data_IF_344016095641
#
_entry.id   IF_344016095641
#
_cell.length_a   1.000
_cell.length_b   1.000
_cell.length_c   1.000
_cell.angle_alpha   90.00
_cell.angle_beta   90.00
_cell.angle_gamma   90.00
#
_symmetry.space_group_name_H-M   'P 1'
#
loop_
_entity.id
_entity.type
_entity.pdbx_description
1 polymer ?
#
# COMPACT_ATOMS: atom_id res chain seq x y z
N UNK A 1 -26.34 -22.05 -10.01
CA UNK A 1 -26.78 -22.15 -11.40
C UNK A 1 -24.69 -21.79 -11.95
N UNK A 2 -24.56 -22.97 -12.23
CA UNK A 2 -22.95 -23.24 -12.26
C UNK A 2 -22.73 -21.87 -13.53
N UNK A 3 -23.06 -21.64 -14.57
CA UNK A 3 -22.84 -20.71 -15.70
C UNK A 3 -23.03 -19.18 -14.87
N UNK A 4 -23.98 -19.14 -13.89
CA UNK A 4 -23.86 -17.81 -13.44
C UNK A 4 -22.69 -17.30 -12.65
N UNK A 5 -22.07 -18.74 -12.16
CA UNK A 5 -20.98 -18.38 -11.22
C UNK A 5 -19.31 -18.45 -11.99
N UNK A 6 -18.98 -19.05 -13.02
CA UNK A 6 -18.30 -18.66 -14.21
C UNK A 6 -18.45 -17.14 -14.41
N UNK A 7 -19.60 -16.53 -14.69
CA UNK A 7 -19.61 -15.35 -15.14
C UNK A 7 -19.23 -13.92 -14.06
N UNK A 8 -19.75 -14.49 -12.99
CA UNK A 8 -19.19 -13.12 -11.99
C UNK A 8 -17.52 -13.74 -11.65
N UNK A 9 -16.81 -14.60 -11.89
CA UNK A 9 -15.67 -14.88 -11.46
C UNK A 9 -15.14 -14.28 -12.42
N UNK A 10 -15.18 -14.55 -13.90
CA UNK A 10 -14.92 -14.03 -14.76
C UNK A 10 -15.17 -12.13 -15.06
N UNK A 11 -15.62 -11.43 -14.17
CA UNK A 11 -16.01 -10.58 -14.31
C UNK A 11 -15.00 -9.70 -12.68
N UNK A 12 -15.11 -10.79 -11.55
CA UNK A 12 -14.35 -10.21 -10.58
C UNK A 12 -12.69 -10.09 -11.27
N UNK A 13 -12.20 -11.26 -12.14
CA UNK A 13 -10.94 -11.55 -12.75
C UNK A 13 -10.37 -10.22 -13.14
N UNK A 14 -11.60 -10.14 -14.08
CA UNK A 14 -11.54 -8.47 -15.13
C UNK A 14 -11.16 -7.38 -14.13
N UNK A 15 -11.71 -7.11 -13.34
CA UNK A 15 -11.85 -6.31 -12.30
C UNK A 15 -10.14 -6.04 -11.29
N UNK A 16 -9.65 -7.40 -10.76
CA UNK A 16 -8.57 -7.62 -10.01
C UNK A 16 -7.15 -6.98 -11.45
N UNK A 17 -7.63 -7.84 -12.59
CA UNK A 17 -6.75 -6.94 -13.76
C UNK A 17 -6.33 -5.78 -14.00
N UNK A 18 -7.57 -4.98 -13.99
CA UNK A 18 -7.34 -3.26 -14.11
C UNK A 18 -7.37 -2.74 -13.06
N UNK A 19 -7.71 -3.14 -11.83
CA UNK A 19 -6.58 -2.23 -10.42
C UNK A 19 -5.24 -2.72 -10.22
N UNK A 20 -4.82 -3.61 -10.83
CA UNK A 20 -3.41 -4.11 -11.46
C UNK A 20 -2.55 -2.96 -12.48
N UNK A 21 -3.20 -2.67 -13.73
CA UNK A 21 -3.06 -2.01 -14.30
C UNK A 21 -2.72 -0.28 -13.68
N UNK A 22 -3.77 0.33 -13.10
CA UNK A 22 -3.83 1.24 -12.25
C UNK A 22 -3.01 1.49 -11.34
N UNK A 23 -2.39 0.00 -10.60
CA UNK A 23 -0.90 0.57 -9.31
C UNK A 23 0.27 0.56 -10.65
N UNK A 24 0.46 -0.45 -11.68
CA UNK A 24 1.37 -0.35 -12.99
C UNK A 24 1.36 1.12 -13.09
N UNK A 25 0.15 2.12 -13.64
CA UNK A 25 0.21 3.40 -13.68
C UNK A 25 0.48 4.26 -12.94
N UNK A 26 0.30 4.17 -11.71
CA UNK A 26 0.81 4.65 -10.68
C UNK A 26 2.07 4.88 -10.03
N UNK A 27 2.84 3.55 -10.36
CA UNK A 27 3.82 3.23 -10.12
C UNK A 27 4.69 4.39 -11.18
N UNK A 28 4.20 4.25 -12.61
CA UNK A 28 5.31 5.13 -13.35
C UNK A 28 4.60 6.78 -13.62
N UNK A 29 3.63 7.16 -12.84
CA UNK A 29 3.57 8.62 -12.84
C UNK A 29 4.65 9.01 -11.33
N UNK A 30 4.75 8.26 -10.56
CA UNK A 30 5.29 8.26 -9.64
C UNK A 30 6.81 8.51 -9.95
N UNK A 31 7.64 7.75 -11.38
CA UNK A 31 8.35 7.69 -11.74
C UNK A 31 8.52 9.10 -12.10
N UNK A 32 7.76 9.40 -13.20
CA UNK A 32 7.60 10.46 -13.86
C UNK A 32 7.97 11.88 -13.30
N UNK A 33 7.01 11.71 -12.16
CA UNK A 33 7.48 12.94 -11.22
C UNK A 33 8.63 13.09 -9.94
N UNK A 34 9.21 11.26 -9.57
CA UNK A 34 9.86 11.36 -8.64
C UNK A 34 11.58 11.56 -9.58
N UNK A 35 11.71 10.72 -10.61
CA UNK A 35 12.83 10.50 -11.55
C UNK A 35 13.37 8.98 -10.54
N UNK A 36 12.44 7.91 -9.99
CA UNK A 36 12.92 7.22 -9.31
C UNK A 36 11.53 5.88 -9.12
N UNK A 37 11.86 5.04 -8.82
CA UNK A 37 10.19 4.20 -8.21
C UNK A 37 10.29 3.77 -6.69
N UNK A 38 9.44 3.79 -6.30
CA UNK A 38 9.00 4.45 -4.75
C UNK A 38 10.02 2.78 -3.97
N UNK A 39 10.11 3.34 -3.02
CA UNK A 39 10.80 2.20 -1.78
C UNK A 39 10.32 1.20 -1.18
N UNK A 40 10.67 0.19 -1.17
CA UNK A 40 9.84 -1.46 -1.22
C UNK A 40 9.77 -0.74 0.75
N UNK A 41 10.61 -0.12 1.62
CA UNK A 41 10.33 -0.16 2.67
C UNK A 41 11.93 1.07 2.91
N UNK A 42 11.20 1.98 3.39
CA UNK A 42 12.07 3.20 4.18
C UNK A 42 12.28 3.11 5.66
N UNK A 43 13.90 2.33 5.34
CA UNK A 43 14.42 2.10 6.64
C UNK A 43 15.78 3.45 7.10
N UNK A 44 15.39 4.23 8.01
CA UNK A 44 16.56 4.71 7.95
C UNK A 44 17.46 3.40 8.93
N UNK A 45 18.82 3.77 8.60
CA UNK A 45 20.33 3.61 8.71
C UNK A 45 20.62 2.84 10.16
N UNK A 46 19.77 2.14 10.89
CA UNK A 46 19.93 1.48 11.99
C UNK A 46 20.02 -0.19 11.82
N UNK A 47 20.46 -0.08 10.48
CA UNK A 47 20.50 -2.19 9.98
C UNK A 47 21.80 -1.73 9.10
N UNK A 48 22.76 -1.87 10.25
CA UNK A 48 24.42 -2.51 9.71
C UNK A 48 24.57 -3.94 10.24
N UNK A 49 24.92 -4.49 9.24
CA UNK A 49 25.08 -5.65 10.08
C UNK A 49 25.53 -6.30 11.41
N UNK A 50 25.85 -5.15 12.45
CA UNK A 50 26.13 -4.84 13.60
C UNK A 50 24.83 -4.68 14.54
N UNK A 51 23.82 -5.86 14.48
CA UNK A 51 23.38 -5.67 15.48
C UNK A 51 22.55 -4.95 16.38
N UNK A 52 21.94 -4.04 15.56
CA UNK A 52 21.21 -2.69 16.59
C UNK A 52 19.76 -2.85 16.91
N UNK A 53 19.72 -3.28 18.17
CA UNK A 53 17.99 -3.20 18.69
C UNK A 53 17.17 -2.51 18.11
N UNK A 54 16.06 -3.21 17.79
CA UNK A 54 14.86 -2.53 17.07
C UNK A 54 14.31 -1.56 17.84
N UNK A 55 15.00 -0.29 17.30
CA UNK A 55 14.25 0.56 18.07
C UNK A 55 12.64 0.81 17.42
N UNK A 56 12.12 0.71 17.94
CA UNK A 56 10.67 0.86 17.28
C UNK A 56 10.31 3.02 16.58
N UNK A 57 10.88 3.86 17.72
CA UNK A 57 11.48 4.93 16.80
C UNK A 57 12.55 5.57 15.87
N UNK A 58 13.03 4.40 15.47
CA UNK A 58 14.17 4.75 14.63
C UNK A 58 13.92 4.24 12.92
N UNK A 59 12.50 3.65 12.66
CA UNK A 59 12.88 3.27 11.23
C UNK A 59 11.11 3.86 11.02
N UNK A 60 11.41 4.58 9.26
CA UNK A 60 10.57 5.22 8.95
C UNK A 60 9.30 3.95 8.20
N UNK A 61 8.64 2.98 8.64
CA UNK A 61 8.44 1.99 8.10
C UNK A 61 7.03 1.99 6.69
N UNK A 62 6.94 3.41 5.97
CA UNK A 62 6.07 3.14 4.86
C UNK A 62 6.66 2.39 3.57
N UNK A 63 5.57 1.65 3.38
CA UNK A 63 5.67 1.16 1.47
C UNK A 63 5.27 1.93 0.32
N UNK A 64 6.04 0.80 -0.82
CA UNK A 64 5.93 1.91 -1.75
C UNK A 64 4.39 2.09 -2.24
N UNK A 65 3.61 1.22 -1.46
CA UNK A 65 1.53 1.98 -1.38
C UNK A 65 1.43 3.16 -1.15
N UNK A 66 1.93 2.99 -0.07
CA UNK A 66 1.67 4.53 0.74
C UNK A 66 1.86 6.29 -0.33
N UNK A 67 3.18 5.84 -0.87
CA UNK A 67 4.23 6.82 -1.42
C UNK A 67 3.44 7.08 -2.81
N UNK A 68 2.59 5.58 -3.52
CA UNK A 68 1.50 6.62 -4.41
C UNK A 68 0.46 6.79 -4.89
N UNK A 69 -0.33 6.02 -3.31
CA UNK A 69 -1.56 6.93 -3.01
C UNK A 69 -2.11 8.38 -3.80
N UNK A 70 -1.03 9.40 -3.88
CA UNK A 70 -1.97 10.61 -4.67
C UNK A 70 -1.77 10.47 -6.13
N UNK A 71 -1.38 9.26 -6.71
CA UNK A 71 -1.68 8.74 -8.34
C UNK A 71 -2.76 7.66 -8.42
N UNK A 72 -3.27 7.38 -7.46
CA UNK A 72 -4.60 5.97 -7.28
C UNK A 72 -6.00 7.16 -6.65
N UNK A 73 -5.84 7.80 -6.68
CA UNK A 73 -7.24 9.31 -6.62
C UNK A 73 -7.31 8.79 -4.51
N UNK A 74 -6.30 8.26 -4.21
CA UNK A 74 -6.09 8.06 -2.61
C UNK A 74 -5.37 9.53 -1.38
N UNK A 75 -5.78 10.53 -2.42
CA UNK A 75 -4.99 11.73 -1.90
C UNK A 75 -5.24 11.94 -0.30
N UNK A 76 -6.80 12.28 -0.21
CA UNK A 76 -6.94 12.15 1.26
C UNK A 76 -6.59 11.29 2.03
N UNK A 77 -5.92 10.16 2.04
CA UNK A 77 -5.65 9.23 2.58
C UNK A 77 -4.14 9.50 2.89
N UNK A 78 -3.37 9.95 1.51
CA UNK A 78 -2.00 10.39 1.76
C UNK A 78 -1.80 11.70 2.52
N UNK A 79 -2.43 12.70 2.46
CA UNK A 79 -2.64 14.13 3.30
C UNK A 79 -2.60 13.59 4.62
N UNK A 80 -3.19 12.45 5.54
CA UNK A 80 -2.98 12.22 6.83
C UNK A 80 -1.91 11.20 7.30
N UNK A 81 -0.86 11.11 6.05
CA UNK A 81 -0.03 10.14 6.58
C UNK A 81 1.54 11.34 6.90
N UNK A 82 2.11 11.12 8.00
CA UNK A 82 3.28 11.81 8.45
C UNK A 82 5.00 10.99 8.29
N UNK A 83 5.24 11.28 7.13
CA UNK A 83 6.21 10.69 6.79
C UNK A 83 7.40 10.49 7.23
N UNK A 84 7.32 11.55 8.25
CA UNK A 84 8.82 12.21 9.20
C UNK A 84 8.24 11.63 10.67
N UNK A 85 7.38 10.23 10.95
CA UNK A 85 7.22 10.09 11.61
C UNK A 85 6.89 8.07 11.51
N UNK A 86 7.03 7.03 12.12
CA UNK A 86 7.10 5.66 12.06
C UNK A 86 5.22 5.71 12.11
N UNK A 87 4.83 4.85 11.31
CA UNK A 87 3.27 4.66 10.92
C UNK A 87 2.52 4.12 11.98
N UNK A 88 3.60 3.83 13.24
CA UNK A 88 3.12 2.84 14.40
C UNK A 88 2.40 4.45 15.32
N UNK A 89 3.30 5.33 15.64
CA UNK A 89 3.02 6.73 16.16
C UNK A 89 2.29 7.84 15.63
N UNK A 90 1.56 8.62 16.09
CA UNK A 90 0.79 9.40 16.16
C UNK A 90 1.48 10.59 15.67
N UNK A 91 0.83 11.60 14.60
CA UNK A 91 -0.63 11.00 14.07
C UNK A 91 -0.78 9.81 12.95
N UNK A 92 0.18 9.22 12.33
CA UNK A 92 -0.31 8.41 11.53
C UNK A 92 -0.45 7.01 12.16
N UNK A 93 -0.41 6.60 13.18
CA UNK A 93 -1.10 5.61 14.46
C UNK A 93 -2.87 5.57 13.91
N UNK A 94 -3.15 6.89 13.26
CA UNK A 94 -4.69 6.80 13.68
C UNK A 94 -4.85 6.01 12.39
N UNK A 95 -5.94 4.83 12.94
CA UNK A 95 -6.30 3.47 12.42
C UNK A 95 -6.85 4.00 10.53
N UNK A 96 -7.39 5.64 10.94
CA UNK A 96 -8.01 5.57 9.56
C UNK A 96 -6.83 6.22 7.84
N UNK A 97 -5.35 6.63 8.46
CA UNK A 97 -4.51 6.46 7.58
C UNK A 97 -3.73 5.21 7.29
N UNK A 98 -3.27 4.42 8.18
CA UNK A 98 -2.44 3.00 8.01
C UNK A 98 -3.93 2.11 7.94
N UNK A 99 -4.76 1.99 8.56
CA UNK A 99 -5.97 0.89 8.49
C UNK A 99 -6.16 1.25 7.10
N UNK A 100 -6.55 2.06 6.22
CA UNK A 100 -6.83 2.54 5.01
C UNK A 100 -7.15 2.01 3.96
N UNK A 101 -8.42 1.13 3.88
CA UNK A 101 -8.80 0.23 2.47
C UNK A 101 -9.13 0.91 1.46
N UNK A 102 -7.53 0.81 0.18
CA UNK A 102 -7.79 1.40 -0.59
C UNK A 102 -7.95 -0.41 -1.48
N UNK A 103 -9.18 0.21 -1.94
CA UNK A 103 -9.69 -1.00 -2.96
C UNK A 103 -9.08 -1.19 -3.99
N UNK A 104 -8.23 -0.39 -5.08
CA UNK A 104 -7.42 -0.67 -5.84
C UNK A 104 -6.30 -1.95 -5.20
N UNK A 105 -5.73 -1.72 -4.15
CA UNK A 105 -4.66 -2.96 -3.76
C UNK A 105 -6.01 -4.39 -3.60
N UNK A 106 -6.92 -4.39 -3.32
CA UNK A 106 -7.58 -5.44 -3.27
C UNK A 106 -8.27 -6.16 -4.56
N UNK A 107 -7.47 -7.48 -4.77
CA UNK A 107 -8.88 -7.68 -6.04
C UNK A 107 -9.80 -8.45 -5.70
N UNK A 108 -10.66 -8.26 -6.42
CA UNK A 108 -12.30 -9.21 -5.85
C UNK A 108 -12.48 -10.76 -6.04
N UNK A 109 -11.25 -11.64 -7.06
CA UNK A 109 -10.67 -12.86 -7.06
C UNK A 109 -9.98 -13.59 -6.14
N UNK A 110 -9.98 -12.58 -4.97
CA UNK A 110 -9.32 -12.99 -3.73
C UNK A 110 -9.74 -12.37 -2.39
N UNK A 111 -11.12 -12.86 -2.07
CA UNK A 111 -11.26 -12.54 -1.16
C UNK A 111 -11.22 -12.52 -0.12
N UNK A 112 -10.49 -11.70 0.63
CA UNK A 112 -10.15 -11.69 1.96
C UNK A 112 -11.30 -12.49 3.19
N UNK A 113 -11.05 -13.65 3.26
CA UNK A 113 -11.58 -14.18 4.23
C UNK A 113 -11.12 -14.41 5.61
N UNK A 114 -9.42 -14.17 5.94
CA UNK A 114 -9.20 -14.45 6.97
C UNK A 114 -8.31 -12.92 7.43
N UNK A 115 -8.65 -12.38 8.81
CA UNK A 115 -7.62 -11.60 9.50
C UNK A 115 -6.73 -11.41 9.01
N UNK A 116 -6.00 -10.65 7.99
CA UNK A 116 -4.46 -10.41 8.06
C UNK A 116 -3.56 -9.93 9.45
N UNK A 117 -2.54 -10.79 9.84
CA UNK A 117 -2.20 -10.93 10.85
C UNK A 117 -1.08 -9.20 10.45
N UNK A 118 -1.33 -8.64 11.24
CA UNK A 118 -0.67 -7.24 10.61
C UNK A 118 0.24 -6.88 12.03
#
# INVERSE_FOLDING_TARGET
>A
LPAVQQAREAARRSSCKNNFKQVGLALHNYHETHSIFPLSDHRDSGRGCSGAVWSQNAVYRYSWGAMILPFLEANAVYQKIDFSTNYNVAPSNDIQAVGATINVFLCPSDPQSEPRCN
#
